data_IF_362322108932
#
_entry.id   IF_362322108932
#
_cell.length_a   1.000
_cell.length_b   1.000
_cell.length_c   1.000
_cell.angle_alpha   90.00
_cell.angle_beta   90.00
_cell.angle_gamma   90.00
#
_symmetry.space_group_name_H-M   'P 1'
#
loop_
_entity.id
_entity.type
_entity.pdbx_description
1 polymer ?
#
# COMPACT_ATOMS: atom_id res chain seq x y z
N UNK A 1 -17.19 17.15 6.87
CA UNK A 1 -17.30 15.88 7.68
C UNK A 1 -15.98 15.63 7.81
N UNK A 2 -15.31 15.45 8.68
CA UNK A 2 -13.61 15.01 9.19
C UNK A 2 -13.64 13.14 8.61
N UNK A 3 -13.01 12.92 8.19
CA UNK A 3 -12.71 11.98 7.71
C UNK A 3 -12.42 10.77 8.61
N UNK A 4 -13.00 9.81 9.17
CA UNK A 4 -12.61 9.22 10.16
C UNK A 4 -11.62 8.52 9.72
N UNK A 5 -10.23 8.50 10.47
CA UNK A 5 -8.88 7.45 10.49
C UNK A 5 -9.25 6.44 11.22
N UNK A 6 -9.24 5.24 10.81
CA UNK A 6 -9.21 3.84 11.18
C UNK A 6 -7.60 3.48 11.41
N UNK A 7 -7.12 3.18 12.48
CA UNK A 7 -5.59 2.63 12.81
C UNK A 7 -5.54 1.05 12.65
N UNK A 8 -4.89 0.66 11.70
CA UNK A 8 -4.87 -0.44 11.14
C UNK A 8 -3.15 -1.40 11.43
N UNK A 9 -2.56 -1.86 12.08
CA UNK A 9 -1.24 -2.79 12.15
C UNK A 9 -1.32 -3.79 10.85
N UNK A 10 -0.54 -3.73 9.39
CA UNK A 10 -0.02 -4.32 8.78
C UNK A 10 1.57 -5.09 8.66
N UNK A 11 1.84 -6.14 8.19
CA UNK A 11 2.70 -6.64 8.12
C UNK A 11 3.22 -6.64 6.01
N UNK A 12 4.33 -6.23 6.44
CA UNK A 12 5.01 -5.55 4.86
C UNK A 12 6.40 -6.61 4.86
N UNK A 13 6.60 -7.32 3.84
CA UNK A 13 7.58 -7.91 3.17
C UNK A 13 8.56 -7.02 3.13
N UNK A 14 10.07 -6.72 4.10
CA UNK A 14 11.34 -6.11 3.66
C UNK A 14 11.48 -4.86 2.63
N UNK A 15 11.16 -5.67 1.16
CA UNK A 15 11.59 -4.70 -0.15
C UNK A 15 10.20 -3.97 -0.68
N UNK A 16 9.21 -4.38 0.34
CA UNK A 16 8.27 -3.29 -0.08
C UNK A 16 8.36 -2.23 0.90
N UNK A 17 8.99 -2.47 2.59
CA UNK A 17 9.36 -1.22 3.20
C UNK A 17 10.29 -0.84 3.06
N UNK A 18 11.53 -1.12 2.41
CA UNK A 18 12.91 -0.18 1.69
C UNK A 18 11.62 0.49 0.59
N UNK A 19 10.87 0.36 -0.55
CA UNK A 19 10.44 1.06 -1.23
C UNK A 19 9.60 2.32 -0.94
N UNK A 20 8.69 1.46 0.14
CA UNK A 20 7.86 3.01 0.92
C UNK A 20 9.14 3.83 1.74
N UNK A 21 10.18 3.44 2.17
CA UNK A 21 11.40 4.23 2.39
C UNK A 21 11.81 5.21 1.13
N UNK A 22 12.25 5.01 0.79
CA UNK A 22 12.57 5.23 -0.88
C UNK A 22 11.92 6.84 -1.20
N UNK A 23 10.47 5.97 -1.21
CA UNK A 23 9.45 7.27 -1.77
C UNK A 23 9.76 8.30 -0.82
N UNK A 24 9.08 8.04 0.62
CA UNK A 24 9.62 9.09 1.44
C UNK A 24 11.13 10.31 1.09
N UNK A 25 12.44 9.25 1.40
CA UNK A 25 13.41 10.28 1.08
C UNK A 25 13.42 10.91 -0.27
N UNK A 26 13.03 10.06 -1.35
CA UNK A 26 12.69 10.90 -2.75
C UNK A 26 11.98 12.25 -2.83
N UNK A 27 11.07 12.33 -1.94
CA UNK A 27 10.33 13.24 -1.98
C UNK A 27 10.25 13.77 -0.23
N UNK A 28 11.52 14.84 0.19
CA UNK A 28 11.61 15.52 1.47
C UNK A 28 10.51 16.70 1.46
N UNK A 29 10.26 17.56 -0.02
CA UNK A 29 9.49 18.56 -0.21
C UNK A 29 7.98 18.12 0.72
N UNK A 30 7.49 17.33 0.34
CA UNK A 30 6.06 16.76 0.44
C UNK A 30 6.23 16.29 2.28
N UNK A 31 6.96 16.22 2.95
CA UNK A 31 7.23 15.95 4.51
C UNK A 31 6.35 14.45 4.78
N UNK A 32 6.64 13.67 4.06
CA UNK A 32 5.67 12.39 4.18
C UNK A 32 5.99 11.84 5.15
N UNK A 33 5.22 11.08 6.13
CA UNK A 33 5.12 9.92 6.43
C UNK A 33 4.46 8.94 5.80
N UNK A 34 4.76 7.66 6.52
CA UNK A 34 4.64 5.90 6.04
C UNK A 34 3.11 5.64 5.67
N UNK A 35 2.29 6.24 6.69
CA UNK A 35 0.96 6.23 6.91
C UNK A 35 0.50 6.72 5.91
N UNK A 36 0.84 7.83 5.85
CA UNK A 36 -0.02 9.10 4.02
C UNK A 36 0.72 8.28 2.88
N UNK A 37 1.74 7.78 2.64
CA UNK A 37 2.20 7.11 1.49
C UNK A 37 1.78 5.72 1.60
N UNK A 38 1.21 4.91 2.28
CA UNK A 38 0.37 3.66 2.04
C UNK A 38 -0.89 4.24 1.82
N UNK A 39 -1.66 4.54 2.48
CA UNK A 39 -2.73 5.17 2.46
C UNK A 39 -3.18 6.12 0.81
N UNK A 40 -2.55 6.85 0.58
CA UNK A 40 -2.49 7.15 -0.69
C UNK A 40 -2.37 6.06 -1.95
N UNK A 41 -1.47 5.18 -1.70
CA UNK A 41 -1.22 4.09 -2.66
C UNK A 41 -2.60 3.32 -2.49
N UNK A 42 -3.33 2.88 -1.30
CA UNK A 42 -4.60 1.98 -1.26
C UNK A 42 -5.17 2.65 -2.04
N UNK A 43 -5.59 4.10 -2.02
CA UNK A 43 -6.24 4.92 -2.26
C UNK A 43 -6.47 4.82 -3.61
N UNK A 44 -5.55 5.04 -4.52
CA UNK A 44 -5.63 5.18 -5.43
C UNK A 44 -5.53 3.97 -6.26
N UNK A 45 -4.88 2.59 -5.67
CA UNK A 45 -5.57 1.63 -5.94
C UNK A 45 -6.82 1.05 -6.57
N UNK A 46 -7.40 1.70 -4.62
CA UNK A 46 -8.99 1.23 -4.70
C UNK A 46 -9.85 2.49 -5.69
N UNK A 47 -9.48 3.48 -6.04
CA UNK A 47 -10.27 4.63 -6.48
C UNK A 47 -10.16 4.91 -8.33
N UNK A 48 -8.86 4.60 -8.62
CA UNK A 48 -8.51 4.78 -9.84
C UNK A 48 -8.23 3.87 -10.45
N UNK A 49 -7.55 2.42 -10.05
CA UNK A 49 -7.40 1.16 -10.55
C UNK A 49 -8.61 0.21 -10.85
N UNK A 50 -9.08 0.62 -9.71
CA UNK A 50 -10.76 -0.07 -9.32
C UNK A 50 -10.28 -1.35 -9.69
N UNK A 51 -9.07 -2.29 -9.20
CA UNK A 51 -9.56 -3.43 -9.61
C UNK A 51 -10.22 -4.37 -9.00
N UNK A 52 -10.15 -5.50 -10.24
CA UNK A 52 -11.65 -6.40 -10.05
C UNK A 52 -11.42 -7.21 -9.16
N UNK A 53 -12.32 -7.31 -8.26
CA UNK A 53 -12.12 -8.72 -7.27
C UNK A 53 -11.86 -9.85 -7.33
N UNK A 54 -11.33 -10.64 -8.51
CA UNK A 54 -11.24 -11.73 -9.43
C UNK A 54 -9.68 -11.43 -9.44
N UNK A 55 -9.45 -10.44 -9.97
CA UNK A 55 -7.73 -10.04 -10.14
C UNK A 55 -7.12 -9.83 -8.46
N UNK A 56 -7.58 -9.43 -7.85
CA UNK A 56 -7.22 -8.96 -6.25
C UNK A 56 -7.00 -10.67 -5.72
N UNK A 57 -7.63 -11.32 -6.53
CA UNK A 57 -7.90 -12.82 -5.56
C UNK A 57 -6.90 -13.72 -5.95
N UNK A 58 -6.73 -13.65 -7.36
CA UNK A 58 -5.75 -14.42 -8.52
C UNK A 58 -4.83 -13.88 -7.62
N UNK A 59 -4.07 -12.86 -7.63
CA UNK A 59 -2.70 -12.02 -7.23
C UNK A 59 -2.55 -12.69 -5.77
N UNK A 60 -3.07 -12.79 -4.90
CA UNK A 60 -3.18 -13.34 -3.89
C UNK A 60 -2.93 -14.61 -3.92
N UNK A 61 -3.82 -15.33 -4.01
CA UNK A 61 -3.08 -16.87 -4.81
C UNK A 61 -1.75 -17.16 -5.06
N UNK A 62 -1.36 -16.34 -6.42
CA UNK A 62 -0.22 -16.47 -6.78
C UNK A 62 1.29 -16.44 -5.74
N UNK A 63 0.59 -15.02 -4.94
CA UNK A 63 1.82 -14.61 -3.81
C UNK A 63 1.59 -16.05 -2.94
N UNK A 64 1.05 -16.47 -2.46
CA UNK A 64 0.83 -17.49 -2.07
C UNK A 64 1.91 -18.84 -1.90
N UNK A 65 1.15 -19.20 -3.40
CA UNK A 65 1.72 -20.40 -4.29
C UNK A 65 3.40 -19.92 -4.39
N UNK A 66 4.24 -19.18 -4.52
CA UNK A 66 5.42 -18.76 -4.52
C UNK A 66 6.15 -18.49 -3.65
N UNK A 67 5.47 -18.83 -2.16
CA UNK A 67 5.98 -18.73 -0.73
C UNK A 67 5.81 -20.39 -0.34
N UNK A 68 5.05 -20.94 -0.90
CA UNK A 68 5.16 -22.35 -0.66
C UNK A 68 5.88 -23.47 -1.75
#
# INVERSE_FOLDING_TARGET
MAKKVVRTGISLDSSIAKKLEEVIKKSPELKLDRSEVVNSILGAYFTEIKPSLLQTKETIMKKRKKEL
#
